data_IF_192173796688
#
_entry.id   IF_192173796688
#
_cell.length_a   1.000
_cell.length_b   1.000
_cell.length_c   1.000
_cell.angle_alpha   90.00
_cell.angle_beta   90.00
_cell.angle_gamma   90.00
#
_symmetry.space_group_name_H-M   'P 1'
#
loop_
_entity.id
_entity.type
_entity.pdbx_description
1 polymer ?
#
# COMPACT_ATOMS: atom_id res chain seq x y z
N UNK A 1 -4.12 0.82 8.24
CA UNK A 1 -2.92 0.94 7.61
C UNK A 1 -2.49 0.90 9.35
N UNK A 2 -2.33 2.28 9.82
CA UNK A 2 -2.02 2.83 11.18
C UNK A 2 -2.90 2.11 12.23
N UNK A 3 -3.88 1.33 12.23
CA UNK A 3 -5.25 0.65 13.14
C UNK A 3 -3.96 -1.09 12.76
N UNK A 4 -3.41 -1.50 11.76
CA UNK A 4 -2.65 -2.59 11.48
C UNK A 4 -2.00 -2.58 12.53
N UNK A 5 -1.17 -1.71 12.62
CA UNK A 5 -0.04 -1.30 13.46
C UNK A 5 -0.09 -1.01 14.82
N UNK A 6 -0.76 -0.62 15.35
CA UNK A 6 -1.85 -0.29 16.48
C UNK A 6 -2.56 -1.55 17.17
N UNK A 7 -2.69 -2.70 15.87
CA UNK A 7 -3.10 -4.03 16.52
C UNK A 7 -2.41 -4.66 16.86
N UNK A 8 -1.32 -4.98 15.99
CA UNK A 8 0.48 -5.76 15.88
C UNK A 8 1.07 -5.10 17.30
N UNK A 9 0.98 -4.03 17.69
CA UNK A 9 1.97 -3.03 18.24
C UNK A 9 1.44 -4.03 19.82
N UNK A 10 0.23 -3.83 19.99
CA UNK A 10 -0.90 -3.55 21.02
C UNK A 10 -0.64 -5.17 21.84
N UNK A 11 -0.94 -6.39 20.94
CA UNK A 11 -0.44 -7.63 20.91
C UNK A 11 0.94 -8.25 21.10
N UNK A 12 2.07 -7.43 20.53
CA UNK A 12 3.51 -7.56 20.80
C UNK A 12 4.08 -6.71 22.25
N UNK A 13 2.84 -6.04 22.74
CA UNK A 13 3.31 -4.70 23.86
C UNK A 13 4.69 -4.10 23.44
N UNK A 14 4.51 -3.50 22.26
CA UNK A 14 5.12 -2.76 21.45
C UNK A 14 4.88 -1.62 21.47
N UNK A 15 5.63 0.06 22.18
CA UNK A 15 5.40 0.94 22.20
C UNK A 15 6.02 1.73 20.60
N UNK A 16 5.11 2.15 19.95
CA UNK A 16 5.33 3.04 18.45
C UNK A 16 4.42 3.86 18.38
N UNK A 17 5.51 4.99 18.00
CA UNK A 17 5.30 6.74 18.00
C UNK A 17 5.39 6.42 16.81
N UNK A 18 4.24 7.50 15.89
CA UNK A 18 4.38 7.72 14.46
C UNK A 18 5.39 9.45 14.97
N UNK A 19 6.15 9.63 14.47
CA UNK A 19 6.89 10.81 14.82
C UNK A 19 6.52 12.09 13.69
N UNK A 20 6.94 11.90 12.19
CA UNK A 20 6.36 12.33 11.13
C UNK A 20 5.79 11.51 10.04
N UNK A 21 5.30 12.18 8.95
CA UNK A 21 4.89 11.51 7.73
C UNK A 21 5.31 12.61 6.80
N UNK A 22 5.94 12.80 5.70
CA UNK A 22 6.34 13.30 4.73
C UNK A 22 5.42 12.67 3.53
N UNK A 23 5.81 13.56 2.34
CA UNK A 23 5.85 13.32 0.96
C UNK A 23 7.25 13.32 0.39
N UNK A 24 7.72 12.34 0.08
CA UNK A 24 9.21 12.63 -0.91
C UNK A 24 9.53 12.29 -2.22
N UNK A 25 9.47 12.41 -3.26
CA UNK A 25 9.35 11.92 -4.48
C UNK A 25 8.39 10.61 -4.86
N UNK A 26 6.81 11.70 -4.90
CA UNK A 26 5.54 10.79 -4.73
C UNK A 26 5.79 9.65 -4.29
N UNK A 27 6.09 9.71 -3.11
CA UNK A 27 6.11 8.64 -2.03
C UNK A 27 5.80 8.88 -0.47
N UNK A 28 4.54 8.02 0.24
CA UNK A 28 4.92 8.93 1.50
C UNK A 28 6.27 8.50 2.51
N UNK A 29 6.53 8.74 3.38
CA UNK A 29 7.74 8.20 4.43
C UNK A 29 7.30 8.22 5.70
N UNK A 30 7.42 7.44 6.46
CA UNK A 30 6.57 7.42 7.87
C UNK A 30 8.09 7.43 8.73
N UNK A 31 8.50 7.91 9.63
CA UNK A 31 9.32 8.28 10.58
C UNK A 31 8.68 7.88 12.00
N UNK A 32 9.04 6.70 12.24
CA UNK A 32 8.50 6.11 14.03
C UNK A 32 9.70 5.68 14.60
N UNK A 33 9.20 6.38 16.19
CA UNK A 33 9.84 5.48 17.18
C UNK A 33 9.29 4.42 17.61
N UNK A 34 10.52 3.61 18.34
CA UNK A 34 9.97 2.23 18.92
C UNK A 34 9.43 0.94 17.47
N UNK A 35 8.70 0.17 18.06
CA UNK A 35 8.30 -0.90 16.66
C UNK A 35 9.55 -1.70 16.72
N UNK A 36 9.11 -2.46 16.09
CA UNK A 36 9.99 -3.80 15.53
C UNK A 36 10.40 -3.94 13.97
N UNK A 37 10.83 -5.20 13.57
CA UNK A 37 10.93 -5.34 12.29
C UNK A 37 9.38 -5.46 11.33
N UNK A 38 8.69 -6.18 12.03
CA UNK A 38 6.78 -6.52 11.06
C UNK A 38 6.78 -4.89 10.75
N UNK A 39 6.57 -3.96 12.14
CA UNK A 39 5.83 -2.87 12.20
C UNK A 39 6.85 -2.04 11.07
N UNK A 40 8.38 -2.35 11.00
CA UNK A 40 8.50 -1.51 9.68
C UNK A 40 8.39 -2.22 8.28
N UNK A 41 8.00 -3.27 8.45
CA UNK A 41 7.78 -3.84 7.26
C UNK A 41 6.40 -3.57 6.71
N UNK A 42 5.37 -3.16 7.83
CA UNK A 42 4.18 -3.13 7.31
C UNK A 42 3.96 -1.26 7.10
N UNK A 43 4.68 -0.86 7.74
CA UNK A 43 5.38 0.89 6.90
C UNK A 43 6.23 0.66 5.20
N UNK A 44 6.73 0.04 5.66
CA UNK A 44 7.25 -0.08 3.84
C UNK A 44 6.52 -0.15 2.99
N UNK A 45 5.70 -1.35 2.94
CA UNK A 45 4.60 -1.77 2.14
C UNK A 45 3.77 -0.44 2.00
N UNK A 46 2.85 -0.04 3.23
CA UNK A 46 2.32 1.19 2.51
C UNK A 46 2.92 2.42 1.79
N UNK A 47 3.79 2.60 1.89
CA UNK A 47 4.59 3.71 1.58
C UNK A 47 4.75 3.24 0.02
N UNK A 48 5.56 2.19 -0.49
CA UNK A 48 5.31 1.26 -1.69
C UNK A 48 3.81 2.02 -2.43
N UNK A 49 2.71 1.29 -1.65
CA UNK A 49 1.73 1.33 -2.13
C UNK A 49 1.29 2.77 -2.17
N UNK A 50 1.79 4.05 -1.55
CA UNK A 50 1.50 5.09 -1.78
C UNK A 50 2.22 6.08 -3.27
N UNK A 51 3.04 5.59 -3.63
CA UNK A 51 3.76 5.23 -5.04
C UNK A 51 2.86 5.13 -6.19
N UNK A 52 1.74 4.32 -5.69
CA UNK A 52 0.43 3.64 -6.76
C UNK A 52 -0.90 4.42 -6.28
N UNK A 53 -0.75 5.77 -5.53
CA UNK A 53 -2.06 6.50 -5.04
C UNK A 53 -1.41 7.89 -5.69
N UNK A 54 -3.15 8.46 -6.14
CA UNK A 54 -3.52 9.80 -6.74
C UNK A 54 -3.55 10.35 -5.44
N UNK A 55 -2.23 11.64 -5.36
CA UNK A 55 -2.30 11.67 -4.23
C UNK A 55 -3.83 13.43 -3.63
N UNK A 56 -4.09 13.51 -5.10
CA UNK A 56 -5.38 14.42 -4.88
C UNK A 56 -6.64 13.73 -4.82
N UNK A 57 -7.08 12.17 -4.98
CA UNK A 57 -8.22 11.60 -4.91
C UNK A 57 -7.84 10.17 -4.16
N UNK A 58 -6.74 9.99 -4.07
CA UNK A 58 -6.76 8.76 -3.25
C UNK A 58 -6.96 7.49 -4.45
N UNK A 59 -7.51 7.44 -5.70
CA UNK A 59 -7.44 6.58 -6.64
C UNK A 59 -6.09 5.61 -7.21
N UNK A 60 -5.99 5.32 -7.66
CA UNK A 60 -4.75 4.39 -8.24
C UNK A 60 -4.02 5.40 -9.36
N UNK A 61 -2.68 5.85 -9.80
CA UNK A 61 -2.62 6.27 -10.06
C UNK A 61 -0.79 6.17 -10.44
N UNK A 62 -0.22 7.01 -11.28
CA UNK A 62 1.27 6.99 -11.87
C UNK A 62 1.98 7.95 -11.53
N UNK A 63 3.30 7.56 -11.28
CA UNK A 63 4.16 8.96 -10.95
C UNK A 63 3.65 9.73 -12.52
N UNK A 64 3.92 11.11 -12.73
CA UNK A 64 3.98 12.14 -13.09
C UNK A 64 4.38 13.62 -12.72
N UNK A 65 5.41 13.46 -13.26
CA UNK A 65 6.61 15.22 -13.22
C UNK A 65 5.78 16.38 -14.02
N UNK A 66 5.63 16.83 -13.12
CA UNK A 66 4.86 18.48 -13.16
C UNK A 66 5.83 19.46 -12.29
N UNK A 67 6.64 20.63 -13.27
CA UNK A 67 6.88 21.69 -13.28
C UNK A 67 8.36 21.16 -12.32
N UNK A 68 8.81 20.21 -12.52
CA UNK A 68 10.01 19.90 -12.00
C UNK A 68 10.20 18.64 -10.17
N UNK A 69 8.50 18.53 -9.88
CA UNK A 69 8.34 17.83 -8.86
C UNK A 69 8.02 16.61 -9.33
N UNK A 70 8.46 15.73 -8.97
CA UNK A 70 7.43 14.26 -9.06
C UNK A 70 6.45 14.21 -8.04
N UNK A 71 5.31 13.41 -8.63
CA UNK A 71 4.03 13.46 -8.00
C UNK A 71 3.74 12.18 -8.53
N UNK A 72 2.19 11.82 -7.63
CA UNK A 72 1.79 10.82 -8.47
C UNK A 72 0.58 11.13 -8.90
N UNK A 73 -0.40 11.10 -9.85
CA UNK A 73 -1.54 11.18 -10.33
C UNK A 73 -2.39 10.43 -11.07
N UNK A 74 -3.97 10.14 -10.89
CA UNK A 74 -4.58 9.36 -11.77
C UNK A 74 -4.45 10.03 -12.83
N UNK A 75 -4.85 9.34 -13.94
CA UNK A 75 -5.22 10.15 -15.49
C UNK A 75 -6.24 11.16 -15.18
N UNK A 76 -7.16 11.48 -14.66
CA UNK A 76 -7.90 12.29 -14.47
C UNK A 76 -7.07 13.91 -13.87
N UNK A 77 -6.47 13.23 -13.09
CA UNK A 77 -5.51 14.22 -12.09
C UNK A 77 -4.71 15.14 -13.08
N UNK A 78 -3.98 14.53 -13.91
CA UNK A 78 -2.66 14.64 -15.07
C UNK A 78 -3.10 15.25 -15.99
N UNK A 79 -4.53 15.52 -15.94
CA UNK A 79 -5.12 16.73 -16.97
C UNK A 79 -5.33 18.06 -16.69
N UNK A 80 -4.95 19.38 -17.23
CA UNK A 80 -5.07 20.86 -16.69
C UNK A 80 -6.58 20.88 -16.53
N UNK A 81 -7.08 21.97 -16.02
CA UNK A 81 -8.05 22.31 -15.86
C UNK A 81 -9.23 21.20 -15.16
N UNK A 82 -8.55 20.64 -13.90
CA UNK A 82 -9.53 19.47 -13.54
C UNK A 82 -9.43 19.96 -11.67
N UNK A 83 -11.00 19.95 -11.52
CA UNK A 83 -11.08 21.02 -10.66
C UNK A 83 -11.16 19.82 -9.39
N UNK A 84 -9.92 20.21 -8.45
CA UNK A 84 -9.21 19.32 -6.98
C UNK A 84 -10.25 18.96 -6.12
N UNK A 85 -11.33 19.33 -6.22
CA UNK A 85 -12.48 18.92 -5.40
C UNK A 85 -12.86 17.35 -5.27
N UNK A 86 -11.95 16.42 -4.86
CA UNK A 86 -12.82 15.55 -4.54
C UNK A 86 -11.78 14.88 -2.74
N UNK A 87 -12.98 15.10 -2.11
CA UNK A 87 -12.65 14.47 -0.53
C UNK A 87 -12.38 12.86 -0.60
N UNK A 88 -10.90 12.71 -0.37
CA UNK A 88 -10.44 11.60 -0.14
C UNK A 88 -11.54 11.19 1.12
N UNK A 89 -12.07 10.03 1.06
CA UNK A 89 -13.26 9.57 2.04
C UNK A 89 -12.02 8.45 2.52
N UNK A 90 -12.35 7.78 4.70
CA UNK A 90 -11.86 7.40 4.88
C UNK A 90 -12.74 5.75 4.67
N UNK A 91 -12.14 4.75 3.93
CA UNK A 91 -12.66 3.54 4.04
C UNK A 91 -12.22 2.60 4.94
N UNK A 92 -12.76 2.48 6.04
CA UNK A 92 -13.03 1.47 6.80
C UNK A 92 -12.43 -0.28 5.73
N UNK A 93 -13.55 -0.52 5.15
CA UNK A 93 -13.67 -1.71 4.38
C UNK A 93 -11.78 -2.04 3.38
N UNK A 94 -11.25 -0.95 2.65
CA UNK A 94 -10.25 -0.69 2.34
C UNK A 94 -8.99 -0.64 3.27
N UNK A 95 -8.74 0.00 4.31
CA UNK A 95 -8.10 -0.76 5.31
C UNK A 95 -7.93 -1.69 6.38
N UNK A 96 -8.81 -2.56 6.33
CA UNK A 96 -9.28 -3.66 6.57
C UNK A 96 -8.79 -4.64 5.64
N UNK A 97 -8.97 -4.47 3.96
CA UNK A 97 -8.89 -5.69 3.30
C UNK A 97 -7.33 -5.16 3.04
N UNK A 98 -6.92 -4.56 2.77
CA UNK A 98 -5.12 -4.01 3.20
C UNK A 98 -4.56 -4.98 4.34
N UNK A 99 -4.80 -4.60 5.45
CA UNK A 99 -4.60 -5.20 6.64
C UNK A 99 -4.37 -6.86 6.07
N UNK A 100 -5.29 -7.77 6.04
CA UNK A 100 -5.31 -9.08 5.42
C UNK A 100 -4.42 -9.11 4.75
N UNK A 101 -4.36 -8.68 3.63
CA UNK A 101 -3.72 -8.91 2.03
C UNK A 101 -2.04 -8.48 2.77
N UNK A 102 -1.55 -7.58 3.59
CA UNK A 102 -0.23 -7.34 3.55
C UNK A 102 -0.12 -8.48 4.99
N UNK A 103 -0.68 -8.71 5.68
CA UNK A 103 -0.32 -10.01 6.79
C UNK A 103 0.12 -10.82 6.25
N UNK A 104 -0.66 -11.20 4.77
CA UNK A 104 -0.51 -12.63 4.38
C UNK A 104 0.91 -12.18 3.20
N UNK A 105 0.85 -11.09 2.85
CA UNK A 105 2.34 -10.81 1.64
C UNK A 105 3.34 -11.12 2.63
N UNK A 106 3.65 -10.09 3.80
CA UNK A 106 4.80 -10.61 4.99
C UNK A 106 4.98 -11.91 5.41
N UNK A 107 3.99 -13.09 5.45
CA UNK A 107 4.21 -13.77 6.18
C UNK A 107 4.35 -14.95 4.81
N UNK A 108 4.26 -14.84 4.08
CA UNK A 108 4.77 -15.78 2.65
C UNK A 108 5.83 -15.27 2.41
N UNK A 109 6.22 -13.93 2.24
CA UNK A 109 7.70 -13.44 1.50
C UNK A 109 8.36 -13.29 2.42
N UNK A 110 8.26 -13.01 3.32
CA UNK A 110 9.20 -12.05 4.67
C UNK A 110 9.97 -10.82 4.19
N UNK A 111 10.93 -11.20 3.77
CA UNK A 111 12.40 -10.11 3.42
C UNK A 111 12.17 -9.74 2.10
N UNK A 112 11.75 -11.04 1.14
CA UNK A 112 11.38 -10.66 -0.20
C UNK A 112 10.25 -10.32 -1.19
N UNK A 113 9.66 -9.66 0.12
CA UNK A 113 7.92 -8.81 -0.08
C UNK A 113 8.09 -7.66 -1.21
N UNK A 114 9.12 -6.90 -1.00
CA UNK A 114 8.99 -5.81 -1.90
C UNK A 114 9.72 -6.05 -3.30
N UNK A 115 10.51 -7.03 -3.07
CA UNK A 115 10.51 -7.65 -4.86
C UNK A 115 9.06 -8.47 -5.64
N UNK A 116 8.39 -9.32 -4.69
CA UNK A 116 7.17 -9.69 -5.19
C UNK A 116 6.35 -8.65 -5.40
N UNK A 117 6.24 -7.79 -4.36
CA UNK A 117 4.90 -6.33 -4.59
C UNK A 117 5.37 -5.70 -6.26
N UNK A 118 6.72 -5.43 -6.69
CA UNK A 118 7.03 -5.07 -7.51
C UNK A 118 7.41 -5.64 -8.92
N UNK A 119 7.15 -7.12 -8.82
CA UNK A 119 7.39 -7.64 -10.06
C UNK A 119 5.81 -7.99 -10.36
N UNK A 120 5.67 -8.27 -11.57
CA UNK A 120 4.18 -8.56 -12.54
C UNK A 120 3.74 -9.66 -12.38
N UNK A 121 2.54 -10.13 -11.91
CA UNK A 121 1.65 -10.99 -11.15
C UNK A 121 0.65 -11.61 -12.59
N UNK A 122 1.17 -12.92 -13.35
CA UNK A 122 0.63 -13.43 -13.88
C UNK A 122 -1.27 -13.87 -13.33
N UNK A 123 -1.18 -14.34 -12.41
CA UNK A 123 -2.42 -14.63 -11.41
C UNK A 123 -3.30 -12.84 -11.40
N UNK A 124 -2.57 -11.94 -11.26
CA UNK A 124 -3.49 -11.12 -11.29
C UNK A 124 -3.69 -10.17 -12.32
N UNK A 125 -3.99 -10.84 -13.43
CA UNK A 125 -3.84 -10.14 -15.14
C UNK A 125 -2.53 -9.15 -15.64
N UNK A 126 -1.20 -10.08 -14.95
CA UNK A 126 -0.36 -9.06 -15.19
C UNK A 126 -0.04 -7.86 -14.50
N UNK A 127 -0.65 -7.44 -13.28
CA UNK A 127 -0.87 -6.07 -12.46
C UNK A 127 0.15 -6.58 -11.55
N UNK A 128 1.25 -5.42 -10.79
CA UNK A 128 2.07 -5.55 -9.99
C UNK A 128 1.61 -5.40 -8.66
N UNK A 129 1.37 -6.61 -7.74
CA UNK A 129 0.55 -6.66 -6.41
C UNK A 129 0.66 -4.89 -5.78
N UNK A 130 1.96 -4.32 -5.84
CA UNK A 130 1.83 -2.82 -5.15
C UNK A 130 0.54 -2.29 -6.12
N UNK A 131 0.13 -2.33 -6.95
CA UNK A 131 -0.80 -1.49 -7.84
C UNK A 131 -2.39 -2.27 -7.52
N UNK A 132 -2.07 -3.36 -7.43
CA UNK A 132 -3.25 -3.89 -7.11
C UNK A 132 -3.47 -3.62 -5.44
N UNK A 133 -2.80 -3.44 -4.70
CA UNK A 133 -3.12 -3.27 -3.39
C UNK A 133 -3.95 -1.46 -3.04
N UNK A 134 -3.81 -0.78 -4.13
CA UNK A 134 -4.21 0.46 -4.05
C UNK A 134 -5.86 0.52 -4.03
N UNK A 135 -6.47 -0.69 -4.31
CA UNK A 135 -8.14 -0.61 -3.96
C UNK A 135 -8.82 -1.65 -3.40
N UNK A 136 -9.88 -1.86 -2.60
CA UNK A 136 -10.74 -3.02 -2.27
C UNK A 136 -10.40 -4.41 -2.84
N UNK A 137 -10.51 -4.23 -4.35
CA UNK A 137 -10.69 -5.47 -5.56
C UNK A 137 -9.68 -6.10 -5.50
N UNK A 138 -8.54 -4.89 -5.10
CA UNK A 138 -7.21 -6.04 -6.03
C UNK A 138 -6.54 -6.51 -4.46
N UNK A 139 -6.68 -5.37 -3.09
CA UNK A 139 -6.67 -6.10 -1.71
C UNK A 139 -7.05 -8.05 -1.80
N UNK A 140 -8.41 -7.56 -2.23
CA UNK A 140 -9.09 -9.14 -1.90
C UNK A 140 -8.26 -10.51 -2.90
N UNK A 141 -7.68 -9.77 -4.25
CA UNK A 141 -7.33 -10.59 -5.03
C UNK A 141 -5.69 -11.33 -4.76
N UNK A 142 -5.09 -10.19 -3.97
CA UNK A 142 -3.99 -10.53 -3.56
C UNK A 142 -4.14 -11.43 -2.45
N UNK A 143 -5.26 -10.95 -1.21
CA UNK A 143 -5.99 -12.39 0.03
C UNK A 143 -5.61 -13.17 -1.14
N UNK A 144 -6.66 -13.84 -1.95
CA UNK A 144 -7.50 -14.82 -2.29
C UNK A 144 -6.39 -15.47 -2.82
N UNK A 145 -5.42 -15.01 -3.91
CA UNK A 145 -4.22 -15.48 -4.34
C UNK A 145 -3.37 -16.16 -3.70
N UNK A 146 -2.97 -15.70 -2.57
CA UNK A 146 -2.15 -16.17 -1.51
C UNK A 146 -2.85 -16.88 -0.61
N UNK A 147 -4.03 -17.22 -0.36
CA UNK A 147 -4.96 -17.98 0.45
C UNK A 147 -5.05 -19.71 -0.40
N UNK A 148 -5.06 -18.83 -1.96
CA UNK A 148 -5.56 -20.37 -2.61
C UNK A 148 -3.85 -20.75 -2.70
N UNK A 149 -2.59 -20.91 -2.53
CA UNK A 149 -1.35 -21.03 -2.23
C UNK A 149 -1.08 -21.77 -1.34
N UNK A 150 -1.70 -20.85 -0.44
CA UNK A 150 -1.64 -21.92 1.33
C UNK A 150 -2.35 -23.12 1.25
N UNK A 151 -3.20 -23.23 0.58
CA UNK A 151 -3.69 -24.35 0.05
C UNK A 151 -3.35 -25.96 -1.25
N UNK A 152 -2.30 -25.22 -1.13
CA UNK A 152 -1.79 -25.60 -2.60
C UNK A 152 -2.49 -26.45 -3.62
N UNK A 153 -3.52 -25.27 -4.38
CA UNK A 153 -4.09 -24.75 -5.39
C UNK A 153 -3.20 -24.09 -6.42
N UNK A 154 -2.37 -24.68 -7.07
CA UNK A 154 -1.50 -24.20 -8.04
C UNK A 154 -2.23 -23.28 -8.88
N UNK A 155 -1.99 -22.20 -9.46
CA UNK A 155 -2.37 -20.97 -10.18
C UNK A 155 -2.06 -21.09 -11.43
#
# INVERSE_FOLDING_TARGET
MLSLIGRYSAEHALDVRVEQVKEKFGLLRTYIRGGDVVTNRILDVAELVSGCVCEKCGMTGKYFEANGFLQVRCLQHQLPNQSDVTVCEYSEVYSVSFAKAVSLVLWFFRDQYANWLKEECLALGRVRPVEALTTVEGCHAVYDLLKRIEYGVNV
#
